data_IF_119501582027
#
_entry.id   IF_119501582027
#
_cell.length_a   1.000
_cell.length_b   1.000
_cell.length_c   1.000
_cell.angle_alpha   90.00
_cell.angle_beta   90.00
_cell.angle_gamma   90.00
#
_symmetry.space_group_name_H-M   'P 1'
#
loop_
_entity.id
_entity.type
_entity.pdbx_description
1 polymer ?
2 non-polymer ?
3 water ?
#
# COMPACT_ATOMS: atom_id res chain seq x y z
N UNK A 4 -10.19 26.49 -10.45
CA UNK A 4 -11.57 26.21 -10.05
C UNK A 4 -11.61 25.03 -9.07
N UNK A 5 -10.76 24.03 -9.29
CA UNK A 5 -10.75 22.86 -8.41
C UNK A 5 -10.21 23.24 -7.04
N UNK A 6 -10.89 22.77 -6.00
CA UNK A 6 -10.38 22.82 -4.64
C UNK A 6 -10.48 21.42 -4.05
N UNK A 7 -9.53 21.08 -3.19
CA UNK A 7 -9.50 19.73 -2.67
C UNK A 7 -10.73 19.45 -1.82
N UNK A 8 -11.23 18.22 -1.84
CA UNK A 8 -12.42 17.91 -1.04
C UNK A 8 -12.09 17.85 0.44
N UNK A 9 -13.11 18.13 1.25
CA UNK A 9 -13.01 18.13 2.70
C UNK A 9 -14.01 17.21 3.37
N UNK A 10 -14.87 16.53 2.61
CA UNK A 10 -15.98 15.78 3.18
C UNK A 10 -15.50 14.70 4.14
N UNK A 11 -16.08 14.67 5.33
CA UNK A 11 -15.82 13.63 6.31
C UNK A 11 -17.16 12.96 6.61
N UNK A 12 -17.36 11.77 6.07
CA UNK A 12 -18.60 11.04 6.32
C UNK A 12 -18.64 10.43 7.72
N UNK A 13 -17.48 10.25 8.35
CA UNK A 13 -17.43 9.57 9.64
C UNK A 13 -17.72 8.09 9.56
N UNK A 14 -17.35 7.45 8.44
CA UNK A 14 -17.56 6.02 8.29
C UNK A 14 -16.69 5.22 9.25
N UNK A 15 -17.22 4.12 9.73
CA UNK A 15 -16.41 3.13 10.42
C UNK A 15 -15.32 2.64 9.46
N UNK A 16 -14.23 2.13 10.03
CA UNK A 16 -13.18 1.55 9.20
C UNK A 16 -13.74 0.45 8.30
N UNK A 17 -14.66 -0.37 8.82
CA UNK A 17 -15.24 -1.41 7.98
C UNK A 17 -15.97 -0.83 6.78
N UNK A 18 -16.76 0.24 6.99
CA UNK A 18 -17.49 0.84 5.87
C UNK A 18 -16.55 1.53 4.89
N UNK A 19 -15.51 2.19 5.39
CA UNK A 19 -14.55 2.85 4.50
C UNK A 19 -13.86 1.82 3.62
N UNK A 20 -13.36 0.76 4.23
CA UNK A 20 -12.65 -0.27 3.47
C UNK A 20 -13.57 -0.91 2.44
N UNK A 21 -14.84 -1.13 2.80
CA UNK A 21 -15.79 -1.70 1.86
C UNK A 21 -15.95 -0.84 0.62
N UNK A 22 -15.78 0.48 0.76
CA UNK A 22 -15.97 1.41 -0.36
C UNK A 22 -14.74 1.54 -1.26
N UNK A 23 -13.61 0.93 -0.91
CA UNK A 23 -12.36 1.19 -1.64
C UNK A 23 -12.28 0.50 -3.01
N UNK A 24 -12.82 -0.70 -3.14
CA UNK A 24 -12.98 -1.42 -4.44
C UNK A 24 -11.61 -1.81 -5.02
N UNK A 25 -11.39 -1.64 -6.35
CA UNK A 25 -10.18 -2.07 -7.07
C UNK A 25 -9.14 -0.95 -7.03
N UNK A 26 -7.88 -1.27 -6.76
CA UNK A 26 -6.86 -0.25 -6.61
C UNK A 26 -5.55 -0.52 -7.34
N UNK A 27 -4.64 0.42 -7.16
CA UNK A 27 -3.46 0.56 -8.01
C UNK A 27 -2.42 1.39 -7.27
N UNK A 28 -1.16 1.00 -7.37
CA UNK A 28 -0.05 1.75 -6.81
C UNK A 28 0.71 2.49 -7.90
N UNK A 29 1.06 3.75 -7.60
CA UNK A 29 1.96 4.57 -8.42
C UNK A 29 3.41 4.15 -8.13
N UNK A 30 3.79 3.01 -8.70
CA UNK A 30 5.05 2.38 -8.33
C UNK A 30 6.26 3.00 -9.01
N UNK A 31 7.39 2.88 -8.33
CA UNK A 31 8.68 3.36 -8.85
C UNK A 31 8.60 4.83 -9.28
N UNK A 32 7.99 5.64 -8.42
CA UNK A 32 7.72 7.04 -8.71
C UNK A 32 8.22 7.88 -7.52
N UNK A 33 7.34 8.34 -6.62
CA UNK A 33 7.78 9.21 -5.54
C UNK A 33 8.54 8.51 -4.43
N UNK A 34 8.69 7.19 -4.49
CA UNK A 34 9.59 6.49 -3.59
C UNK A 34 10.97 6.24 -4.19
N UNK A 35 11.22 6.70 -5.41
CA UNK A 35 12.50 6.43 -6.08
C UNK A 35 13.65 7.19 -5.43
N UNK A 36 14.86 6.66 -5.57
CA UNK A 36 16.06 7.44 -5.27
C UNK A 36 16.17 8.55 -6.31
N UNK A 37 16.31 9.78 -5.86
CA UNK A 37 16.46 10.90 -6.76
C UNK A 37 15.18 11.60 -7.15
N UNK A 38 14.07 11.28 -6.51
CA UNK A 38 12.82 11.95 -6.80
C UNK A 38 11.98 11.20 -7.80
N UNK A 39 10.93 11.89 -8.24
CA UNK A 39 9.83 11.27 -8.99
C UNK A 39 10.31 10.52 -10.23
N UNK A 40 11.31 11.07 -10.92
CA UNK A 40 11.82 10.47 -12.16
C UNK A 40 13.09 9.66 -11.94
N UNK A 41 13.50 9.46 -10.69
CA UNK A 41 14.80 8.88 -10.41
C UNK A 41 14.95 7.44 -10.85
N UNK A 42 13.85 6.70 -10.95
CA UNK A 42 13.89 5.32 -11.42
C UNK A 42 13.33 5.20 -12.84
N UNK A 43 13.33 6.30 -13.59
CA UNK A 43 13.07 6.26 -15.01
C UNK A 43 11.63 6.48 -15.43
N UNK A 44 10.72 6.68 -14.49
CA UNK A 44 9.33 6.92 -14.86
C UNK A 44 9.09 8.40 -15.13
N UNK A 45 8.08 8.72 -15.92
CA UNK A 45 7.80 10.12 -16.24
C UNK A 45 7.16 10.84 -15.08
N UNK A 46 7.15 12.17 -15.17
CA UNK A 46 6.40 12.97 -14.22
C UNK A 46 4.93 12.60 -14.32
N UNK A 47 4.31 12.37 -13.17
CA UNK A 47 2.92 11.95 -13.12
C UNK A 47 1.98 13.10 -13.53
N UNK A 48 0.88 12.76 -14.20
CA UNK A 48 -0.12 13.74 -14.63
C UNK A 48 -1.52 13.32 -14.21
N UNK A 49 -2.42 14.30 -14.15
CA UNK A 49 -3.81 14.00 -13.87
C UNK A 49 -4.40 13.06 -14.91
N UNK A 50 -4.03 13.23 -16.19
CA UNK A 50 -4.56 12.37 -17.24
C UNK A 50 -4.29 10.89 -16.97
N UNK A 51 -3.16 10.57 -16.33
CA UNK A 51 -2.91 9.17 -15.97
C UNK A 51 -3.99 8.66 -15.03
N UNK A 52 -4.36 9.47 -14.04
CA UNK A 52 -5.39 9.09 -13.09
C UNK A 52 -6.77 9.07 -13.75
N UNK A 53 -7.04 10.02 -14.64
CA UNK A 53 -8.28 9.99 -15.40
C UNK A 53 -8.43 8.67 -16.12
N UNK A 54 -7.33 8.18 -16.71
CA UNK A 54 -7.35 6.92 -17.45
C UNK A 54 -7.63 5.75 -16.53
N UNK A 55 -7.01 5.74 -15.35
CA UNK A 55 -7.27 4.69 -14.37
C UNK A 55 -8.73 4.70 -13.93
N UNK A 56 -9.27 5.89 -13.64
CA UNK A 56 -10.66 5.97 -13.22
C UNK A 56 -11.58 5.43 -14.30
N UNK A 57 -11.34 5.81 -15.57
CA UNK A 57 -12.22 5.34 -16.64
C UNK A 57 -12.14 3.83 -16.82
N UNK A 58 -11.00 3.24 -16.48
CA UNK A 58 -10.81 1.80 -16.58
C UNK A 58 -11.42 1.02 -15.41
N UNK A 59 -11.89 1.70 -14.37
CA UNK A 59 -12.58 1.06 -13.28
C UNK A 59 -11.86 1.03 -11.95
N UNK A 60 -10.69 1.64 -11.84
CA UNK A 60 -10.01 1.73 -10.56
C UNK A 60 -10.64 2.81 -9.69
N UNK A 61 -10.60 2.59 -8.37
CA UNK A 61 -11.21 3.49 -7.41
C UNK A 61 -10.26 3.98 -6.32
N UNK A 62 -9.07 3.40 -6.21
CA UNK A 62 -8.12 3.70 -5.15
C UNK A 62 -6.71 3.73 -5.73
N UNK A 63 -5.93 4.75 -5.37
CA UNK A 63 -4.53 4.84 -5.76
C UNK A 63 -3.67 5.01 -4.51
N UNK A 64 -2.68 4.15 -4.37
CA UNK A 64 -1.65 4.29 -3.34
C UNK A 64 -0.43 4.98 -3.93
N UNK A 65 0.09 5.95 -3.18
CA UNK A 65 1.17 6.83 -3.62
C UNK A 65 2.38 6.64 -2.71
N UNK A 66 3.27 5.71 -3.05
CA UNK A 66 4.53 5.57 -2.31
C UNK A 66 5.31 6.87 -2.29
N UNK A 67 5.78 7.28 -1.10
CA UNK A 67 6.58 8.51 -0.98
C UNK A 67 7.78 8.26 -0.08
N UNK A 68 8.98 8.49 -0.63
CA UNK A 68 10.21 8.60 0.15
C UNK A 68 10.39 10.06 0.51
N UNK A 69 10.63 10.36 1.80
CA UNK A 69 10.70 11.74 2.26
C UNK A 69 12.09 12.24 2.59
N UNK A 70 13.02 11.34 2.89
CA UNK A 70 14.29 11.73 3.52
C UNK A 70 15.37 12.18 2.55
N UNK A 71 15.06 12.38 1.27
CA UNK A 71 15.93 13.15 0.39
C UNK A 71 15.46 14.59 0.29
N UNK A 72 14.40 14.96 1.00
CA UNK A 72 13.80 16.29 0.94
C UNK A 72 13.68 16.95 2.30
N UNK A 73 14.59 16.64 3.21
CA UNK A 73 14.69 17.35 4.47
C UNK A 73 15.56 18.60 4.28
N UNK A 74 15.09 19.73 4.81
CA UNK A 74 15.77 21.01 4.59
C UNK A 74 16.66 21.43 5.76
N UNK A 75 16.68 20.66 6.83
CA UNK A 75 17.47 20.96 8.01
C UNK A 75 17.87 19.63 8.62
N UNK A 76 18.34 19.67 9.86
CA UNK A 76 18.80 18.46 10.53
C UNK A 76 17.73 17.83 11.41
N UNK A 77 16.49 18.32 11.38
CA UNK A 77 15.45 17.77 12.23
C UNK A 77 14.24 17.32 11.43
N UNK A 78 14.47 16.79 10.23
CA UNK A 78 13.46 16.12 9.42
C UNK A 78 12.39 17.07 8.90
N UNK A 79 12.67 18.37 8.78
CA UNK A 79 11.69 19.28 8.21
C UNK A 79 11.59 19.05 6.71
N UNK A 80 10.39 18.79 6.22
CA UNK A 80 10.16 18.47 4.82
C UNK A 80 10.07 19.77 4.00
N UNK A 81 10.76 19.79 2.89
CA UNK A 81 10.69 20.92 1.96
C UNK A 81 9.24 21.18 1.55
N UNK A 82 8.71 22.38 1.78
CA UNK A 82 7.34 22.68 1.31
C UNK A 82 7.11 22.39 -0.16
N UNK A 83 8.12 22.54 -1.01
CA UNK A 83 7.93 22.25 -2.43
C UNK A 83 7.70 20.77 -2.68
N UNK A 84 8.32 19.91 -1.89
CA UNK A 84 8.11 18.48 -2.04
C UNK A 84 6.76 18.05 -1.48
N UNK A 85 6.42 18.57 -0.30
CA UNK A 85 5.08 18.35 0.26
C UNK A 85 4.01 18.77 -0.75
N UNK A 86 4.24 19.90 -1.44
CA UNK A 86 3.28 20.40 -2.42
C UNK A 86 3.14 19.45 -3.60
N UNK A 87 4.25 18.83 -4.03
CA UNK A 87 4.15 17.87 -5.13
C UNK A 87 3.34 16.65 -4.72
N UNK A 88 3.59 16.12 -3.52
CA UNK A 88 2.80 15.00 -3.03
C UNK A 88 1.32 15.38 -3.01
N UNK A 89 1.01 16.58 -2.51
CA UNK A 89 -0.37 17.06 -2.48
C UNK A 89 -0.97 17.16 -3.88
N UNK A 90 -0.20 17.63 -4.86
CA UNK A 90 -0.70 17.72 -6.24
C UNK A 90 -1.08 16.34 -6.75
N UNK A 91 -0.25 15.34 -6.49
CA UNK A 91 -0.54 13.97 -6.94
C UNK A 91 -1.73 13.39 -6.19
N UNK A 92 -1.82 13.61 -4.88
CA UNK A 92 -3.02 13.22 -4.13
C UNK A 92 -4.26 13.75 -4.84
N UNK A 93 -4.20 15.03 -5.24
CA UNK A 93 -5.36 15.65 -5.86
C UNK A 93 -5.66 15.14 -7.26
N UNK A 94 -4.70 14.54 -7.96
CA UNK A 94 -5.06 13.87 -9.20
C UNK A 94 -6.07 12.76 -8.93
N UNK A 95 -5.91 12.07 -7.80
CA UNK A 95 -6.84 11.02 -7.40
C UNK A 95 -8.12 11.60 -6.84
N UNK A 96 -8.00 12.54 -5.91
CA UNK A 96 -9.20 13.04 -5.25
C UNK A 96 -10.11 13.80 -6.23
N UNK A 97 -9.54 14.46 -7.24
CA UNK A 97 -10.36 15.17 -8.23
C UNK A 97 -11.16 14.20 -9.08
N UNK A 98 -10.74 12.93 -9.14
CA UNK A 98 -11.47 11.86 -9.78
C UNK A 98 -12.35 11.07 -8.80
N UNK A 99 -12.54 11.59 -7.59
CA UNK A 99 -13.30 10.92 -6.52
C UNK A 99 -12.77 9.52 -6.22
N UNK A 100 -11.45 9.36 -6.29
CA UNK A 100 -10.76 8.13 -5.94
C UNK A 100 -10.14 8.28 -4.56
N UNK A 101 -10.01 7.16 -3.86
CA UNK A 101 -9.20 7.12 -2.65
C UNK A 101 -7.73 7.32 -3.00
N UNK A 102 -7.01 7.98 -2.09
CA UNK A 102 -5.58 8.20 -2.21
C UNK A 102 -4.92 7.80 -0.89
N UNK A 103 -3.88 6.97 -0.97
CA UNK A 103 -3.14 6.53 0.22
C UNK A 103 -1.75 7.15 0.14
N UNK A 104 -1.33 7.86 1.20
CA UNK A 104 0.02 8.40 1.31
C UNK A 104 0.73 7.68 2.45
N UNK A 105 2.02 7.39 2.26
CA UNK A 105 2.78 6.61 3.24
C UNK A 105 4.18 7.23 3.44
N UNK A 106 5.00 6.51 4.20
CA UNK A 106 6.45 6.63 4.21
C UNK A 106 6.99 5.36 3.59
N UNK A 107 7.86 5.50 2.58
CA UNK A 107 8.22 4.37 1.71
C UNK A 107 9.69 4.50 1.36
N UNK A 108 10.51 3.57 1.85
CA UNK A 108 11.94 3.52 1.60
C UNK A 108 12.74 4.64 2.28
N UNK A 109 12.16 5.39 3.21
CA UNK A 109 13.02 6.16 4.10
C UNK A 109 14.06 5.21 4.69
N UNK A 110 15.25 5.72 5.00
CA UNK A 110 16.26 4.88 5.62
C UNK A 110 15.74 4.16 6.86
N UNK A 111 14.92 4.83 7.67
CA UNK A 111 14.47 4.19 8.91
C UNK A 111 13.58 2.98 8.68
N UNK A 112 13.02 2.82 7.48
CA UNK A 112 12.22 1.64 7.18
C UNK A 112 12.98 0.35 7.47
N UNK A 113 14.30 0.36 7.33
CA UNK A 113 15.12 -0.82 7.57
C UNK A 113 15.78 -0.89 8.94
N UNK A 114 15.28 -0.10 9.89
CA UNK A 114 15.89 0.04 11.21
C UNK A 114 14.92 -0.31 12.33
N UNK A 115 14.01 -1.25 12.07
CA UNK A 115 13.03 -1.69 13.07
C UNK A 115 13.66 -2.73 13.99
N UNK A 116 14.48 -2.23 14.90
CA UNK A 116 15.18 -3.03 15.90
C UNK A 116 15.37 -2.19 17.16
N UNK A 117 15.73 -2.85 18.25
CA UNK A 117 15.87 -2.12 19.52
C UNK A 117 16.96 -1.08 19.45
N UNK A 118 18.05 -1.36 18.72
CA UNK A 118 19.15 -0.41 18.63
C UNK A 118 18.71 0.94 18.04
N UNK A 119 17.70 0.96 17.19
CA UNK A 119 17.25 2.20 16.56
C UNK A 119 15.85 2.63 16.97
N UNK A 120 15.22 1.93 17.91
CA UNK A 120 13.80 2.15 18.19
C UNK A 120 13.50 3.61 18.53
N UNK A 121 14.22 4.20 19.47
CA UNK A 121 13.92 5.57 19.86
C UNK A 121 14.06 6.51 18.67
N UNK A 122 15.10 6.32 17.87
CA UNK A 122 15.34 7.21 16.74
C UNK A 122 14.27 7.08 15.67
N UNK A 123 13.82 5.85 15.37
CA UNK A 123 12.83 5.71 14.30
C UNK A 123 11.47 6.21 14.77
N UNK A 124 11.14 6.03 16.03
CA UNK A 124 9.87 6.56 16.51
C UNK A 124 9.90 8.09 16.51
N UNK A 125 11.04 8.67 16.86
CA UNK A 125 11.16 10.12 16.82
C UNK A 125 11.05 10.67 15.40
N UNK A 126 11.78 10.07 14.45
CA UNK A 126 11.67 10.53 13.07
C UNK A 126 10.28 10.32 12.52
N UNK A 127 9.68 9.15 12.75
CA UNK A 127 8.34 8.92 12.26
C UNK A 127 7.33 9.88 12.86
N UNK A 128 7.49 10.22 14.14
CA UNK A 128 6.59 11.17 14.79
C UNK A 128 6.72 12.54 14.14
N UNK A 129 7.95 13.01 13.93
CA UNK A 129 8.16 14.34 13.37
C UNK A 129 7.65 14.42 11.93
N UNK A 130 7.90 13.37 11.14
CA UNK A 130 7.45 13.32 9.76
C UNK A 130 5.93 13.23 9.68
N UNK A 131 5.33 12.30 10.42
CA UNK A 131 3.88 12.16 10.39
C UNK A 131 3.16 13.40 10.94
N UNK A 132 3.74 14.08 11.93
CA UNK A 132 3.11 15.32 12.39
C UNK A 132 3.02 16.32 11.25
N UNK A 133 4.08 16.43 10.45
CA UNK A 133 4.06 17.35 9.31
C UNK A 133 3.07 16.91 8.22
N UNK A 134 3.08 15.64 7.84
CA UNK A 134 2.15 15.17 6.80
C UNK A 134 0.72 15.37 7.28
N UNK A 135 0.43 14.90 8.49
CA UNK A 135 -0.91 15.02 9.04
C UNK A 135 -1.35 16.47 9.13
N UNK A 136 -0.48 17.35 9.64
CA UNK A 136 -0.88 18.75 9.75
C UNK A 136 -1.17 19.34 8.37
N UNK A 137 -0.36 18.99 7.37
CA UNK A 137 -0.55 19.55 6.03
C UNK A 137 -1.92 19.18 5.47
N UNK A 138 -2.35 17.94 5.71
CA UNK A 138 -3.55 17.39 5.10
C UNK A 138 -4.73 17.29 6.07
N UNK A 139 -4.72 18.04 7.20
CA UNK A 139 -5.67 17.73 8.26
C UNK A 139 -7.12 18.01 7.86
N UNK A 140 -7.37 18.94 6.93
CA UNK A 140 -8.76 19.20 6.53
C UNK A 140 -9.21 18.37 5.34
N UNK A 141 -8.36 17.50 4.79
CA UNK A 141 -8.70 16.73 3.60
C UNK A 141 -9.78 15.70 3.90
N UNK A 142 -10.57 15.40 2.86
CA UNK A 142 -11.67 14.47 2.96
C UNK A 142 -11.21 13.07 3.38
N UNK A 143 -12.20 12.25 3.72
CA UNK A 143 -12.01 10.87 4.13
C UNK A 143 -11.55 9.96 3.00
N UNK A 144 -11.42 10.46 1.78
CA UNK A 144 -10.83 9.64 0.72
C UNK A 144 -9.30 9.65 0.77
N UNK A 145 -8.69 10.50 1.59
CA UNK A 145 -7.27 10.43 1.86
C UNK A 145 -7.02 9.53 3.07
N UNK A 146 -6.18 8.52 2.89
CA UNK A 146 -5.85 7.52 3.89
C UNK A 146 -4.35 7.59 4.14
N UNK A 147 -3.91 7.36 5.38
CA UNK A 147 -2.49 7.32 5.72
C UNK A 147 -2.05 5.87 6.00
N UNK A 148 -0.83 5.53 5.61
CA UNK A 148 -0.23 4.20 5.75
C UNK A 148 1.11 4.42 6.45
N UNK A 149 1.26 3.95 7.69
CA UNK A 149 2.25 4.53 8.61
C UNK A 149 3.71 4.27 8.19
N UNK A 150 3.98 3.16 7.52
CA UNK A 150 5.31 2.79 7.03
C UNK A 150 5.10 1.66 6.04
N UNK A 151 5.85 1.63 4.95
CA UNK A 151 5.61 0.68 3.86
C UNK A 151 5.92 -0.78 4.25
N UNK A 152 7.21 -1.12 4.35
CA UNK A 152 7.67 -2.49 4.60
C UNK A 152 8.70 -2.49 5.72
N UNK A 153 8.25 -2.22 6.95
CA UNK A 153 9.18 -2.04 8.07
C UNK A 153 9.92 -3.33 8.39
N UNK A 154 11.22 -3.21 8.62
CA UNK A 154 12.02 -4.41 8.83
C UNK A 154 13.36 -4.02 9.45
N UNK A 155 14.13 -5.05 9.81
CA UNK A 155 15.53 -4.91 10.16
C UNK A 155 16.35 -5.30 8.94
N UNK A 156 17.07 -4.32 8.36
CA UNK A 156 18.01 -4.55 7.26
C UNK A 156 17.27 -5.29 6.14
N UNK A 157 17.78 -6.41 5.64
CA UNK A 157 17.09 -7.23 4.64
C UNK A 157 16.70 -8.59 5.23
N UNK A 158 16.31 -8.59 6.50
CA UNK A 158 15.81 -9.79 7.18
C UNK A 158 14.30 -9.83 6.97
N UNK A 159 13.86 -10.63 6.01
CA UNK A 159 12.44 -10.75 5.69
C UNK A 159 11.75 -11.83 6.50
N UNK A 160 12.49 -12.51 7.38
CA UNK A 160 11.91 -13.46 8.34
C UNK A 160 11.52 -12.75 9.63
N UNK A 161 12.44 -11.99 10.20
CA UNK A 161 12.16 -11.23 11.39
C UNK A 161 12.33 -12.04 12.67
N UNK A 162 12.14 -11.34 13.79
CA UNK A 162 12.20 -11.91 15.13
C UNK A 162 11.19 -11.15 15.98
N UNK A 163 10.87 -11.72 17.15
CA UNK A 163 9.94 -11.06 18.07
C UNK A 163 10.45 -9.68 18.47
N UNK A 164 11.77 -9.53 18.63
CA UNK A 164 12.32 -8.21 18.94
C UNK A 164 11.83 -7.18 17.94
N UNK A 165 11.99 -7.47 16.65
CA UNK A 165 11.65 -6.50 15.63
C UNK A 165 10.14 -6.34 15.53
N UNK A 166 9.39 -7.44 15.70
CA UNK A 166 7.94 -7.32 15.67
C UNK A 166 7.47 -6.37 16.75
N UNK A 167 8.07 -6.44 17.94
CA UNK A 167 7.65 -5.59 19.05
C UNK A 167 8.02 -4.13 18.80
N UNK A 168 9.19 -3.89 18.19
CA UNK A 168 9.55 -2.51 17.85
C UNK A 168 8.51 -1.91 16.92
N UNK A 169 8.10 -2.67 15.90
CA UNK A 169 7.06 -2.18 14.99
C UNK A 169 5.75 -1.92 15.73
N UNK A 170 5.37 -2.81 16.65
CA UNK A 170 4.14 -2.60 17.41
C UNK A 170 4.21 -1.28 18.18
N UNK A 171 5.38 -0.96 18.75
CA UNK A 171 5.51 0.31 19.47
C UNK A 171 5.48 1.50 18.52
N UNK A 172 6.09 1.37 17.34
CA UNK A 172 6.02 2.43 16.33
C UNK A 172 4.58 2.72 15.94
N UNK A 173 3.83 1.67 15.58
CA UNK A 173 2.45 1.90 15.17
C UNK A 173 1.61 2.46 16.32
N UNK A 174 1.86 2.00 17.54
CA UNK A 174 1.10 2.46 18.70
C UNK A 174 1.37 3.92 19.03
N UNK A 175 2.53 4.47 18.63
CA UNK A 175 2.81 5.88 18.82
C UNK A 175 2.33 6.73 17.64
N UNK A 176 2.55 6.26 16.42
CA UNK A 176 2.21 7.07 15.24
C UNK A 176 0.70 7.29 15.13
N UNK A 177 -0.10 6.27 15.39
CA UNK A 177 -1.56 6.44 15.26
C UNK A 177 -2.06 7.57 16.15
N UNK A 178 -1.77 7.61 17.45
CA UNK A 178 -2.27 8.74 18.26
C UNK A 178 -1.63 10.06 17.89
N UNK A 179 -0.39 10.07 17.40
CA UNK A 179 0.22 11.31 16.91
C UNK A 179 -0.63 11.91 15.80
N UNK A 180 -1.05 11.08 14.84
CA UNK A 180 -1.92 11.54 13.77
C UNK A 180 -3.25 12.04 14.32
N UNK A 181 -3.88 11.27 15.22
CA UNK A 181 -5.19 11.65 15.74
C UNK A 181 -5.14 13.01 16.41
N UNK A 182 -4.07 13.28 17.17
CA UNK A 182 -4.01 14.49 17.98
C UNK A 182 -3.86 15.75 17.15
N UNK A 183 -3.44 15.63 15.88
CA UNK A 183 -3.38 16.82 15.02
C UNK A 183 -4.77 17.33 14.69
N UNK A 184 -5.78 16.49 14.86
CA UNK A 184 -7.15 16.95 14.91
C UNK A 184 -7.85 17.08 13.56
N UNK A 185 -8.94 17.83 13.59
CA UNK A 185 -9.85 18.01 12.46
C UNK A 185 -10.13 16.63 11.84
N UNK A 186 -10.02 16.46 10.52
CA UNK A 186 -10.41 15.21 9.90
C UNK A 186 -9.44 14.08 10.22
N UNK A 187 -8.24 14.39 10.69
CA UNK A 187 -7.30 13.34 11.07
C UNK A 187 -7.78 12.53 12.27
N UNK A 188 -8.66 13.10 13.08
CA UNK A 188 -9.23 12.35 14.20
C UNK A 188 -10.18 11.25 13.72
N UNK A 189 -10.63 11.30 12.46
CA UNK A 189 -11.64 10.39 11.91
C UNK A 189 -11.17 9.67 10.65
N UNK A 190 -9.92 9.86 10.26
CA UNK A 190 -9.38 9.32 9.02
C UNK A 190 -8.94 7.87 9.20
N UNK A 191 -9.14 7.03 8.18
CA UNK A 191 -8.60 5.68 8.23
C UNK A 191 -7.07 5.73 8.20
N UNK A 192 -6.45 4.96 9.10
CA UNK A 192 -5.00 4.76 9.12
C UNK A 192 -4.71 3.28 8.93
N UNK A 193 -3.79 2.99 8.02
CA UNK A 193 -3.31 1.64 7.74
C UNK A 193 -2.03 1.37 8.52
N UNK A 194 -1.94 0.19 9.15
CA UNK A 194 -0.80 -0.20 9.94
C UNK A 194 -0.31 -1.56 9.44
N UNK A 195 0.96 -1.70 9.05
CA UNK A 195 1.46 -2.97 8.52
C UNK A 195 1.95 -3.91 9.61
N UNK A 196 1.93 -5.20 9.28
CA UNK A 196 2.77 -6.19 9.95
C UNK A 196 4.23 -5.97 9.53
N UNK A 197 5.13 -6.74 10.14
CA UNK A 197 6.55 -6.70 9.77
C UNK A 197 6.69 -7.07 8.29
N UNK A 198 7.37 -6.22 7.52
CA UNK A 198 7.51 -6.34 6.08
C UNK A 198 6.17 -6.29 5.35
N UNK A 199 5.10 -5.85 6.01
CA UNK A 199 3.73 -6.00 5.50
C UNK A 199 3.45 -7.45 5.09
N UNK A 200 4.11 -8.40 5.75
CA UNK A 200 4.01 -9.79 5.37
C UNK A 200 2.73 -10.45 5.88
N UNK A 201 2.23 -11.40 5.08
CA UNK A 201 1.15 -12.29 5.45
C UNK A 201 1.63 -13.62 5.99
N UNK A 202 2.94 -13.85 6.11
CA UNK A 202 3.39 -15.09 6.73
C UNK A 202 2.92 -15.11 8.18
N UNK A 203 2.53 -16.30 8.65
CA UNK A 203 1.87 -16.38 9.94
C UNK A 203 2.68 -15.78 11.10
N UNK A 204 3.99 -15.96 11.20
CA UNK A 204 4.68 -15.38 12.37
C UNK A 204 4.56 -13.86 12.47
N UNK A 205 4.57 -13.18 11.33
CA UNK A 205 4.38 -11.72 11.36
C UNK A 205 2.96 -11.36 11.77
N UNK A 206 1.99 -12.11 11.26
CA UNK A 206 0.59 -11.87 11.59
C UNK A 206 0.34 -12.11 13.07
N UNK A 207 0.87 -13.21 13.60
CA UNK A 207 0.68 -13.51 15.01
C UNK A 207 1.43 -12.54 15.91
N UNK A 208 2.57 -12.03 15.45
CA UNK A 208 3.37 -11.10 16.21
C UNK A 208 2.83 -9.70 16.25
N UNK A 209 1.88 -9.39 15.37
CA UNK A 209 1.28 -8.07 15.27
C UNK A 209 0.40 -7.77 16.47
N UNK A 210 0.52 -6.56 17.02
CA UNK A 210 -0.44 -6.00 17.96
C UNK A 210 -1.02 -4.79 17.26
N UNK A 211 -2.29 -4.86 16.87
CA UNK A 211 -2.92 -3.71 16.24
C UNK A 211 -3.11 -2.64 17.31
N UNK A 212 -2.77 -1.37 17.05
CA UNK A 212 -2.98 -0.34 18.06
C UNK A 212 -4.40 -0.30 18.58
N UNK A 213 -4.54 0.17 19.83
CA UNK A 213 -5.83 0.36 20.46
C UNK A 213 -6.47 1.62 19.90
N UNK A 214 -7.00 1.49 18.69
CA UNK A 214 -7.65 2.58 17.93
C UNK A 214 -8.72 1.87 17.11
N UNK A 215 -9.96 2.36 17.10
CA UNK A 215 -11.05 1.63 16.44
C UNK A 215 -11.17 1.89 14.95
N UNK A 216 -10.30 2.69 14.37
CA UNK A 216 -10.41 3.12 12.97
C UNK A 216 -9.09 2.94 12.24
N UNK A 217 -8.58 1.71 12.29
CA UNK A 217 -7.39 1.32 11.56
C UNK A 217 -7.67 0.07 10.72
N UNK A 218 -6.85 -0.10 9.70
CA UNK A 218 -6.86 -1.30 8.87
C UNK A 218 -5.45 -1.88 8.83
N UNK A 219 -5.35 -3.20 8.72
CA UNK A 219 -4.03 -3.83 8.61
C UNK A 219 -3.59 -3.80 7.15
N UNK A 220 -2.34 -3.40 6.93
CA UNK A 220 -1.72 -3.33 5.61
C UNK A 220 -0.92 -4.60 5.35
N UNK A 221 -1.26 -5.31 4.27
CA UNK A 221 -0.59 -6.53 3.85
C UNK A 221 -0.15 -6.39 2.41
N UNK A 222 1.07 -6.83 2.12
CA UNK A 222 1.60 -6.93 0.75
C UNK A 222 1.82 -8.42 0.50
N UNK A 223 1.15 -8.98 -0.50
CA UNK A 223 1.14 -10.45 -0.66
C UNK A 223 1.28 -10.82 -2.14
N UNK A 224 2.53 -10.85 -2.59
CA UNK A 224 2.86 -11.34 -3.93
C UNK A 224 3.11 -12.84 -3.78
N UNK A 225 2.01 -13.59 -3.74
CA UNK A 225 2.06 -14.98 -3.30
C UNK A 225 1.37 -15.90 -4.29
N UNK A 226 1.85 -17.14 -4.47
CA UNK A 226 3.12 -17.64 -3.95
C UNK A 226 4.29 -16.93 -4.63
N UNK A 227 5.36 -16.68 -3.89
CA UNK A 227 6.46 -15.85 -4.37
C UNK A 227 7.07 -16.36 -5.67
N UNK A 228 7.34 -17.67 -5.79
CA UNK A 228 8.10 -18.13 -6.94
C UNK A 228 7.36 -17.90 -8.25
N UNK A 229 6.03 -17.95 -8.22
CA UNK A 229 5.22 -17.64 -9.40
C UNK A 229 5.03 -16.13 -9.56
N UNK A 230 4.68 -15.45 -8.49
CA UNK A 230 4.17 -14.09 -8.60
C UNK A 230 5.26 -13.03 -8.73
N UNK A 231 6.41 -13.21 -8.09
CA UNK A 231 7.39 -12.14 -8.01
C UNK A 231 8.82 -12.56 -8.29
N UNK A 232 9.18 -13.83 -8.17
CA UNK A 232 10.54 -14.26 -8.49
C UNK A 232 10.73 -14.17 -9.99
N UNK A 233 11.69 -13.35 -10.43
CA UNK A 233 11.92 -13.11 -11.86
C UNK A 233 13.03 -13.97 -12.44
N UNK A 234 13.67 -14.82 -11.65
CA UNK A 234 14.77 -15.61 -12.19
C UNK A 234 14.27 -16.50 -13.33
N UNK A 235 15.11 -16.74 -14.33
CA UNK A 235 14.72 -17.67 -15.38
C UNK A 235 14.53 -19.07 -14.81
N UNK A 236 13.63 -19.84 -15.43
CA UNK A 236 13.35 -21.19 -15.01
C UNK A 236 12.38 -21.34 -13.86
N UNK A 237 11.90 -20.23 -13.31
CA UNK A 237 10.94 -20.26 -12.21
C UNK A 237 9.54 -20.57 -12.72
N UNK A 238 8.61 -20.89 -11.83
CA UNK A 238 7.26 -21.27 -12.27
C UNK A 238 6.54 -20.18 -13.04
N UNK A 239 5.78 -20.60 -14.06
CA UNK A 239 4.91 -19.73 -14.83
C UNK A 239 3.45 -20.13 -14.81
N UNK A 240 3.12 -21.35 -14.36
CA UNK A 240 1.75 -21.86 -14.41
C UNK A 240 1.06 -21.57 -13.09
N UNK A 241 -0.17 -21.08 -13.17
CA UNK A 241 -1.02 -20.90 -11.99
C UNK A 241 -1.84 -22.18 -11.82
N UNK A 242 -1.50 -22.98 -10.81
CA UNK A 242 -2.12 -24.26 -10.58
C UNK A 242 -2.70 -24.43 -9.19
N UNK A 243 -3.15 -25.66 -8.92
CA UNK A 243 -3.91 -25.95 -7.72
C UNK A 243 -3.14 -25.58 -6.45
N UNK A 244 -1.84 -25.89 -6.39
CA UNK A 244 -1.10 -25.61 -5.16
C UNK A 244 -0.96 -24.11 -4.93
N UNK A 245 -0.86 -23.33 -6.00
CA UNK A 245 -0.77 -21.89 -5.86
C UNK A 245 -2.08 -21.31 -5.34
N UNK A 246 -3.19 -21.75 -5.94
CA UNK A 246 -4.51 -21.32 -5.47
C UNK A 246 -4.72 -21.71 -4.02
N UNK A 247 -4.31 -22.92 -3.64
CA UNK A 247 -4.47 -23.36 -2.26
C UNK A 247 -3.69 -22.47 -1.30
N UNK A 248 -2.48 -22.05 -1.69
CA UNK A 248 -1.68 -21.21 -0.81
C UNK A 248 -2.36 -19.85 -0.60
N UNK A 249 -2.88 -19.27 -1.67
CA UNK A 249 -3.59 -18.00 -1.56
C UNK A 249 -4.81 -18.16 -0.67
N UNK A 250 -5.60 -19.21 -0.91
CA UNK A 250 -6.83 -19.39 -0.13
C UNK A 250 -6.53 -19.56 1.35
N UNK A 251 -5.52 -20.37 1.68
CA UNK A 251 -5.15 -20.57 3.08
C UNK A 251 -4.73 -19.27 3.73
N UNK A 252 -3.93 -18.48 3.03
CA UNK A 252 -3.45 -17.22 3.58
C UNK A 252 -4.62 -16.28 3.85
N UNK A 253 -5.55 -16.18 2.91
CA UNK A 253 -6.67 -15.25 3.08
C UNK A 253 -7.62 -15.71 4.17
N UNK A 254 -7.89 -17.01 4.25
CA UNK A 254 -8.70 -17.51 5.37
C UNK A 254 -8.04 -17.18 6.71
N UNK A 255 -6.72 -17.28 6.79
CA UNK A 255 -6.01 -16.98 8.02
C UNK A 255 -6.09 -15.49 8.36
N UNK A 256 -5.95 -14.61 7.36
CA UNK A 256 -6.07 -13.18 7.63
C UNK A 256 -7.49 -12.85 8.09
N UNK A 257 -8.48 -13.52 7.50
CA UNK A 257 -9.87 -13.34 7.92
C UNK A 257 -10.05 -13.76 9.37
N UNK A 258 -9.48 -14.91 9.76
CA UNK A 258 -9.61 -15.37 11.15
C UNK A 258 -8.93 -14.41 12.12
N UNK A 259 -7.75 -13.91 11.77
CA UNK A 259 -6.98 -13.14 12.74
C UNK A 259 -7.54 -11.73 12.90
N UNK A 260 -7.90 -11.08 11.79
CA UNK A 260 -8.26 -9.66 11.79
C UNK A 260 -9.74 -9.43 11.48
N UNK A 261 -10.19 -9.86 10.31
CA UNK A 261 -11.50 -9.41 9.81
C UNK A 261 -12.64 -9.89 10.71
N UNK A 262 -12.58 -11.16 11.14
CA UNK A 262 -13.60 -11.70 12.02
C UNK A 262 -13.58 -11.04 13.39
N UNK A 263 -12.49 -10.39 13.75
CA UNK A 263 -12.40 -9.63 15.00
C UNK A 263 -12.73 -8.16 14.79
N UNK A 264 -13.29 -7.80 13.64
CA UNK A 264 -13.72 -6.44 13.37
C UNK A 264 -12.67 -5.49 12.88
N UNK A 265 -11.51 -6.00 12.43
CA UNK A 265 -10.42 -5.16 11.94
C UNK A 265 -10.23 -5.46 10.45
N UNK A 266 -10.50 -4.51 9.56
CA UNK A 266 -10.36 -4.79 8.14
C UNK A 266 -8.92 -4.92 7.71
N UNK A 267 -8.71 -5.58 6.57
CA UNK A 267 -7.41 -5.79 5.96
C UNK A 267 -7.44 -5.21 4.55
N UNK A 268 -6.38 -4.50 4.18
CA UNK A 268 -6.18 -4.00 2.82
C UNK A 268 -4.95 -4.70 2.25
N UNK A 269 -5.08 -5.30 1.07
CA UNK A 269 -3.93 -5.81 0.33
C UNK A 269 -3.34 -4.62 -0.43
N UNK A 270 -2.45 -3.90 0.25
CA UNK A 270 -1.90 -2.67 -0.29
C UNK A 270 -0.98 -2.86 -1.47
N UNK A 271 -0.45 -4.08 -1.65
CA UNK A 271 0.32 -4.42 -2.84
C UNK A 271 0.11 -5.89 -3.18
N UNK A 272 -0.14 -6.17 -4.46
CA UNK A 272 -0.02 -7.51 -5.02
C UNK A 272 0.21 -7.32 -6.51
N UNK A 273 0.65 -8.39 -7.18
CA UNK A 273 0.79 -8.45 -8.63
C UNK A 273 1.29 -9.84 -8.98
N UNK A 274 1.30 -10.14 -10.29
CA UNK A 274 1.98 -11.31 -10.83
C UNK A 274 2.85 -10.84 -12.00
N UNK A 275 4.15 -11.08 -11.89
CA UNK A 275 5.09 -10.58 -12.88
C UNK A 275 4.93 -11.29 -14.22
N UNK A 276 5.19 -10.54 -15.30
CA UNK A 276 5.04 -11.08 -16.65
C UNK A 276 6.16 -12.06 -16.96
N UNK A 277 5.81 -13.31 -17.18
CA UNK A 277 6.73 -14.34 -17.66
C UNK A 277 6.23 -14.86 -19.01
N UNK A 278 5.63 -13.97 -19.80
CA UNK A 278 5.06 -14.32 -21.10
C UNK A 278 4.01 -15.41 -20.95
N UNK A 279 3.20 -15.26 -19.90
CA UNK A 279 2.23 -16.24 -19.44
C UNK A 279 0.89 -15.59 -19.18
N UNK A 280 0.37 -14.88 -20.19
CA UNK A 280 -0.81 -14.04 -20.00
C UNK A 280 -1.98 -14.81 -19.40
N UNK A 281 -2.29 -16.00 -19.92
CA UNK A 281 -3.47 -16.70 -19.42
C UNK A 281 -3.31 -17.09 -17.96
N UNK A 282 -2.10 -17.50 -17.56
CA UNK A 282 -1.84 -17.76 -16.15
C UNK A 282 -2.01 -16.51 -15.30
N UNK A 283 -1.58 -15.36 -15.82
CA UNK A 283 -1.73 -14.11 -15.07
C UNK A 283 -3.20 -13.72 -14.92
N UNK A 284 -4.00 -13.97 -15.97
CA UNK A 284 -5.45 -13.70 -15.90
C UNK A 284 -6.08 -14.57 -14.83
N UNK A 285 -5.79 -15.88 -14.88
CA UNK A 285 -6.38 -16.81 -13.93
C UNK A 285 -5.94 -16.50 -12.52
N UNK A 286 -4.66 -16.19 -12.32
CA UNK A 286 -4.17 -15.78 -11.02
C UNK A 286 -4.92 -14.57 -10.50
N UNK A 287 -5.04 -13.54 -11.33
CA UNK A 287 -5.60 -12.27 -10.87
C UNK A 287 -7.07 -12.40 -10.55
N UNK A 288 -7.81 -13.12 -11.38
CA UNK A 288 -9.22 -13.39 -11.09
C UNK A 288 -9.36 -14.13 -9.77
N UNK A 289 -8.60 -15.21 -9.61
CA UNK A 289 -8.69 -16.01 -8.39
C UNK A 289 -8.32 -15.18 -7.16
N UNK A 290 -7.21 -14.44 -7.26
CA UNK A 290 -6.70 -13.65 -6.15
C UNK A 290 -7.73 -12.62 -5.70
N UNK A 291 -8.22 -11.82 -6.63
CA UNK A 291 -9.16 -10.77 -6.26
C UNK A 291 -10.46 -11.37 -5.77
N UNK A 292 -10.94 -12.45 -6.39
CA UNK A 292 -12.16 -13.13 -5.91
C UNK A 292 -12.00 -13.54 -4.46
N UNK A 293 -10.88 -14.18 -4.14
CA UNK A 293 -10.65 -14.68 -2.79
C UNK A 293 -10.58 -13.53 -1.80
N UNK A 294 -9.81 -12.48 -2.12
CA UNK A 294 -9.72 -11.33 -1.24
C UNK A 294 -11.08 -10.67 -1.03
N UNK A 295 -11.86 -10.54 -2.10
CA UNK A 295 -13.16 -9.89 -2.01
C UNK A 295 -14.10 -10.67 -1.10
N UNK A 296 -13.97 -12.01 -1.08
CA UNK A 296 -14.80 -12.82 -0.19
C UNK A 296 -14.61 -12.44 1.27
N UNK A 297 -13.45 -11.88 1.64
CA UNK A 297 -13.16 -11.44 3.00
C UNK A 297 -13.06 -9.92 3.11
N UNK A 298 -13.63 -9.20 2.15
CA UNK A 298 -13.71 -7.74 2.23
C UNK A 298 -12.40 -7.01 2.12
N UNK A 299 -11.41 -7.60 1.45
CA UNK A 299 -10.09 -6.99 1.36
C UNK A 299 -9.87 -6.37 -0.01
N UNK A 300 -9.76 -5.04 -0.10
CA UNK A 300 -9.40 -4.45 -1.39
C UNK A 300 -7.98 -4.82 -1.79
N UNK A 301 -7.78 -4.95 -3.10
CA UNK A 301 -6.49 -5.33 -3.68
C UNK A 301 -5.96 -4.20 -4.55
N UNK A 302 -4.71 -3.82 -4.32
CA UNK A 302 -4.06 -2.74 -5.05
C UNK A 302 -2.88 -3.29 -5.84
N UNK A 303 -2.98 -3.31 -7.16
CA UNK A 303 -1.92 -3.82 -8.02
C UNK A 303 -0.70 -2.90 -7.96
N UNK A 304 0.49 -3.49 -7.88
CA UNK A 304 1.75 -2.73 -7.93
C UNK A 304 2.14 -2.48 -9.38
N UNK A 305 1.97 -1.25 -9.84
CA UNK A 305 2.23 -0.88 -11.24
C UNK A 305 3.48 0.00 -11.31
N UNK A 306 4.59 -0.61 -11.73
CA UNK A 306 5.85 0.11 -11.85
C UNK A 306 6.13 0.66 -13.26
N UNK A 307 5.17 0.56 -14.18
CA UNK A 307 5.33 1.08 -15.54
C UNK A 307 6.45 0.38 -16.29
N UNK A 308 6.83 -0.85 -15.92
CA UNK A 308 7.86 -1.61 -16.61
C UNK A 308 7.22 -2.57 -17.61
N UNK A 309 7.43 -2.29 -18.90
CA UNK A 309 6.97 -3.12 -20.00
C UNK A 309 8.14 -3.68 -20.80
N UNK A 310 9.35 -3.59 -20.26
CA UNK A 310 10.53 -4.03 -20.94
C UNK A 310 10.80 -5.51 -20.71
N UNK A 311 12.03 -5.91 -21.06
CA UNK A 311 12.41 -7.30 -21.11
C UNK A 311 13.04 -7.79 -19.82
N UNK A 312 13.43 -6.89 -18.92
CA UNK A 312 14.15 -7.25 -17.70
C UNK A 312 13.43 -6.68 -16.49
N UNK A 313 13.83 -7.17 -15.33
CA UNK A 313 13.33 -6.64 -14.08
C UNK A 313 11.95 -7.19 -13.73
N UNK A 314 11.28 -6.49 -12.81
CA UNK A 314 9.94 -6.88 -12.38
C UNK A 314 8.96 -6.33 -13.39
N UNK A 315 8.39 -7.20 -14.21
CA UNK A 315 7.53 -6.79 -15.34
C UNK A 315 6.11 -6.71 -14.82
N UNK A 316 5.76 -5.56 -14.25
CA UNK A 316 4.52 -5.38 -13.50
C UNK A 316 3.66 -4.26 -14.05
N UNK A 317 4.00 -3.71 -15.22
CA UNK A 317 3.23 -2.62 -15.76
C UNK A 317 1.83 -3.05 -16.18
N UNK A 318 0.85 -2.18 -15.90
CA UNK A 318 -0.49 -2.29 -16.46
C UNK A 318 -0.85 -1.08 -17.31
N UNK A 319 -0.67 0.12 -16.76
CA UNK A 319 -0.87 1.36 -17.49
C UNK A 319 0.46 1.80 -18.11
N UNK A 320 0.53 1.85 -19.43
CA UNK A 320 1.70 2.40 -20.09
C UNK A 320 1.60 3.91 -19.96
N UNK A 321 2.47 4.51 -19.14
CA UNK A 321 2.34 5.93 -18.84
C UNK A 321 2.81 6.82 -19.97
N UNK A 322 3.53 6.30 -20.95
CA UNK A 322 3.97 7.11 -22.08
C UNK A 322 2.81 7.51 -22.96
N UNK A 323 1.83 6.62 -23.16
CA UNK A 323 0.73 6.91 -24.08
C UNK A 323 -0.64 6.59 -23.49
N UNK A 324 -0.69 6.26 -22.20
CA UNK A 324 -1.94 6.10 -21.45
C UNK A 324 -2.80 4.96 -21.98
N UNK A 325 -2.16 3.83 -22.22
CA UNK A 325 -2.83 2.66 -22.76
C UNK A 325 -2.65 1.49 -21.81
N UNK A 326 -3.46 0.46 -22.03
CA UNK A 326 -3.40 -0.79 -21.28
C UNK A 326 -3.04 -1.92 -22.24
N UNK A 327 -1.80 -2.36 -22.30
CA UNK A 327 -1.45 -3.44 -23.25
C UNK A 327 -2.00 -4.80 -22.83
N UNK A 328 -2.35 -4.96 -21.55
CA UNK A 328 -2.89 -6.20 -21.00
C UNK A 328 -4.25 -5.88 -20.39
N UNK A 329 -5.22 -5.48 -21.21
CA UNK A 329 -6.54 -5.13 -20.66
C UNK A 329 -7.19 -6.31 -19.96
N UNK A 330 -6.80 -7.53 -20.33
CA UNK A 330 -7.36 -8.73 -19.71
C UNK A 330 -7.08 -8.77 -18.22
N UNK A 331 -5.99 -8.16 -17.77
CA UNK A 331 -5.66 -8.20 -16.35
C UNK A 331 -6.52 -7.22 -15.56
N UNK A 332 -6.83 -6.06 -16.15
CA UNK A 332 -7.79 -5.16 -15.52
C UNK A 332 -9.15 -5.82 -15.46
N UNK A 333 -9.56 -6.47 -16.55
CA UNK A 333 -10.85 -7.15 -16.56
C UNK A 333 -10.88 -8.28 -15.54
N UNK A 334 -9.76 -8.97 -15.33
CA UNK A 334 -9.70 -10.03 -14.33
C UNK A 334 -9.93 -9.49 -12.93
N UNK A 335 -9.39 -8.30 -12.63
CA UNK A 335 -9.66 -7.68 -11.34
C UNK A 335 -11.15 -7.37 -11.20
N UNK A 336 -11.75 -6.82 -12.25
CA UNK A 336 -13.18 -6.53 -12.20
C UNK A 336 -13.99 -7.81 -12.03
N UNK A 337 -13.63 -8.85 -12.76
CA UNK A 337 -14.38 -10.10 -12.68
C UNK A 337 -14.23 -10.74 -11.32
N UNK A 338 -13.07 -10.60 -10.68
CA UNK A 338 -12.91 -11.13 -9.34
C UNK A 338 -13.66 -10.34 -8.29
N UNK A 339 -13.74 -9.01 -8.49
CA UNK A 339 -14.39 -8.13 -7.53
C UNK A 339 -15.91 -8.22 -7.61
N UNK A 340 -16.48 -8.29 -8.80
CA UNK A 340 -17.92 -8.17 -8.94
C UNK A 340 -18.61 -9.53 -8.91
X LIG B 1 -15.16 11.46 -12.05
X LIG B 1 -13.76 11.46 -12.39
X LIG B 1 -15.37 11.69 -10.55
X LIG B 1 -14.98 13.02 -10.18
X LIG B 1 -15.60 10.50 -12.33
X LIG B 1 -15.67 12.24 -12.62
X LIG B 1 -13.67 11.31 -13.35
X LIG B 1 -14.78 10.97 -9.99
X LIG B 1 -16.42 11.54 -10.30
X LIG B 1 -15.13 13.15 -9.24
X LIG C 1 3.56 20.93 10.80
X LIG C 1 4.60 21.28 9.89
X LIG C 1 4.01 19.94 11.87
X LIG C 1 5.32 20.16 12.38
X LIG C 1 2.72 20.51 10.25
X LIG C 1 3.20 21.84 11.29
X LIG C 1 4.25 21.86 9.20
X LIG C 1 3.96 18.94 11.45
X LIG C 1 3.30 19.98 12.71
X LIG C 1 5.52 19.51 13.08
#
# INVERSE_FOLDING_TARGET
>A
SPADYTHPTEMRGLSAMDLVKDMKIGWNLGNTLESVGGETGWGNPVTTKKMFDTLKAAGFNTVRIPVRWDENYIDANYTIDPAYMARVETVVNYALANDMYAIVNIHHNKFQGQFDEAHKAAIINEGTIVWTQIANHFKDYSDKLIFDTINQPRHEEDWVGTSEYFNVLNEYNAKIVPVIRATGENNAKRLIMVPTYCASSDYPKVAGMVVPNDPNVAVSIHAYIPYNLALNIAPGTPTTFGDADAAFIDKTFRMLNNTFVKKGIPVIIGQFAITDKDNLQDRINFTKFYVSTATAYGMPCLWWDNNNFGSTGERLGLLNRKNLTFPYPELVQAMKDGFN
>B hetero
1 EDO C1 O1 C2 O2 H11 H12 HO1 H21 H22 HO2
>C hetero
1 EDO C1 O1 C2 O2 H11 H12 HO1 H21 H22 HO2
#
